data_IF_856817077781
#
_entry.id   IF_856817077781
#
_cell.length_a   1.000
_cell.length_b   1.000
_cell.length_c   1.000
_cell.angle_alpha   90.00
_cell.angle_beta   90.00
_cell.angle_gamma   90.00
#
_symmetry.space_group_name_H-M   'P 1'
#
loop_
_entity.id
_entity.type
_entity.pdbx_description
1 polymer ?
#
# COMPACT_ATOMS: atom_id res chain seq x y z
N UNK A 1 9.83 -16.67 2.62
CA UNK A 1 9.70 -16.42 3.58
C UNK A 1 8.24 -15.69 3.66
N UNK A 2 7.46 -15.72 4.20
CA UNK A 2 5.86 -14.51 4.74
C UNK A 2 5.69 -14.22 5.79
N UNK A 3 6.15 -12.69 6.15
CA UNK A 3 6.08 -11.81 6.19
C UNK A 3 4.53 -11.54 7.06
N UNK A 4 3.76 -12.77 7.87
CA UNK A 4 2.49 -12.46 8.43
C UNK A 4 2.80 -11.29 9.40
N UNK A 5 2.35 -9.97 8.98
CA UNK A 5 2.08 -9.11 10.06
C UNK A 5 0.75 -8.95 10.54
N UNK A 6 0.65 -8.88 11.67
CA UNK A 6 -0.66 -9.30 12.34
C UNK A 6 -1.75 -7.57 11.90
N UNK A 7 -2.26 -8.17 11.21
CA UNK A 7 -3.30 -7.48 10.57
C UNK A 7 -3.20 -6.63 8.89
N UNK A 8 -2.64 -7.81 8.61
CA UNK A 8 -2.87 -7.49 7.22
C UNK A 8 -4.08 -7.34 6.29
N UNK A 9 -4.62 -6.69 5.40
CA UNK A 9 -5.48 -7.01 4.78
C UNK A 9 -5.19 -7.99 3.65
N UNK A 10 -4.37 -8.58 2.55
CA UNK A 10 -4.21 -9.10 2.06
C UNK A 10 -2.23 -9.20 1.70
N UNK A 11 -2.18 -10.16 1.51
CA UNK A 11 -0.54 -10.38 1.14
C UNK A 11 -0.42 -11.03 -0.96
N UNK A 12 0.05 -10.74 -1.20
CA UNK A 12 1.00 -11.27 -2.35
C UNK A 12 2.05 -12.81 -2.03
N UNK A 13 2.07 -13.95 -2.37
CA UNK A 13 3.53 -14.59 -2.77
C UNK A 13 4.16 -14.21 -3.33
N UNK A 14 5.77 -14.32 -3.12
CA UNK A 14 6.47 -14.06 -3.70
C UNK A 14 6.55 -14.95 -4.68
N UNK A 15 7.44 -14.31 -6.68
CA UNK A 15 7.66 -15.08 -7.64
C UNK A 15 6.02 -15.86 -7.84
N UNK A 16 4.99 -15.29 -7.58
CA UNK A 16 3.62 -15.55 -7.79
C UNK A 16 2.42 -14.94 -8.13
N UNK A 17 1.78 -15.10 -8.77
CA UNK A 17 0.57 -13.95 -8.79
C UNK A 17 -0.78 -14.04 -7.95
N UNK A 18 -0.57 -15.03 -7.04
CA UNK A 18 -1.84 -15.45 -5.90
C UNK A 18 -1.41 -14.10 -5.16
N UNK A 19 -2.72 -13.68 -4.59
CA UNK A 19 -2.94 -12.74 -3.79
C UNK A 19 -4.02 -13.15 -2.94
N UNK A 20 -3.65 -13.56 -1.72
CA UNK A 20 -4.51 -14.09 -0.07
C UNK A 20 -5.08 -12.72 0.29
N UNK A 21 -6.52 -12.65 0.49
CA UNK A 21 -7.17 -12.12 1.47
C UNK A 21 -7.61 -11.78 2.49
N UNK A 22 -7.86 -10.89 3.55
CA UNK A 22 -8.15 -11.50 4.70
C UNK A 22 -10.11 -11.61 4.51
N UNK A 23 -10.42 -10.96 5.78
CA UNK A 23 -12.29 -11.25 5.78
C UNK A 23 -12.76 -10.22 4.46
N UNK A 24 -13.35 -10.85 3.55
CA UNK A 24 -13.65 -9.85 2.33
C UNK A 24 -15.55 -10.17 2.38
N UNK A 25 -15.60 -8.87 2.07
CA UNK A 25 -17.30 -9.29 1.37
C UNK A 25 -17.27 -8.73 0.08
N UNK A 26 -17.40 -9.48 -0.61
CA UNK A 26 -17.30 -9.17 -2.31
C UNK A 26 -18.20 -8.22 -2.82
N UNK A 27 -19.81 -8.66 -2.15
CA UNK A 27 -21.15 -7.85 -2.65
C UNK A 27 -20.71 -6.45 -1.96
N UNK A 28 -20.34 -6.29 -0.82
CA UNK A 28 -20.06 -4.73 -0.38
C UNK A 28 -18.78 -4.02 -0.96
N UNK A 29 -18.23 -4.56 -1.33
CA UNK A 29 -17.01 -4.45 -1.44
C UNK A 29 -15.87 -3.72 -0.39
N UNK A 30 -15.52 -4.63 0.25
CA UNK A 30 -15.18 -4.37 1.42
C UNK A 30 -14.06 -6.02 2.24
N UNK A 31 -12.89 -4.97 2.45
CA UNK A 31 -11.94 -6.16 3.13
C UNK A 31 -11.91 -5.58 4.70
N UNK A 32 -11.33 -6.41 5.68
CA UNK A 32 -11.21 -6.56 7.06
C UNK A 32 -10.29 -6.80 7.46
N UNK A 33 -9.36 -6.39 8.62
CA UNK A 33 -8.33 -6.82 9.11
C UNK A 33 -8.07 -6.92 10.64
N UNK A 34 -9.70 -6.30 11.25
CA UNK A 34 -10.06 -6.51 13.02
C UNK A 34 -8.97 -5.41 13.35
N UNK A 35 -8.63 -4.29 13.16
CA UNK A 35 -8.19 -3.56 13.96
C UNK A 35 -9.30 -2.16 14.50
N UNK A 36 -9.55 -1.57 15.01
CA UNK A 36 -10.24 -0.59 15.18
C UNK A 36 -10.09 0.76 14.87
N UNK A 37 -9.19 1.27 14.37
CA UNK A 37 -9.02 2.09 13.27
C UNK A 37 -8.27 1.97 12.05
N UNK A 38 -8.79 2.20 10.95
CA UNK A 38 -8.00 2.19 9.53
C UNK A 38 -7.98 0.86 9.34
N UNK A 39 -9.06 -0.72 9.97
CA UNK A 39 -9.41 -1.72 9.84
C UNK A 39 -9.77 -2.18 9.12
N UNK A 40 -10.74 -1.54 8.43
CA UNK A 40 -11.58 -1.67 6.79
C UNK A 40 -11.02 -0.80 5.60
N UNK A 41 -11.23 -1.14 4.70
CA UNK A 41 -10.29 -0.83 3.43
C UNK A 41 -11.42 -2.03 2.01
N UNK A 42 -11.45 -1.02 0.97
CA UNK A 42 -12.11 -1.66 -0.25
C UNK A 42 -11.69 -2.83 -0.55
N UNK A 43 -12.47 -3.82 -0.80
CA UNK A 43 -11.80 -4.91 -1.99
C UNK A 43 -11.09 -4.26 -2.95
N UNK A 44 -11.77 -3.61 -3.73
CA UNK A 44 -11.25 -3.26 -4.65
C UNK A 44 -9.95 -2.45 -4.93
N UNK A 45 -9.89 -1.85 -3.63
CA UNK A 45 -8.29 -0.91 -3.46
C UNK A 45 -7.08 -1.89 -3.17
N UNK A 46 -7.92 -3.12 -2.35
CA UNK A 46 -6.52 -3.92 -1.78
C UNK A 46 -6.35 -4.35 -3.37
N UNK A 47 -7.07 -4.90 -4.09
CA UNK A 47 -6.67 -5.71 -5.07
C UNK A 47 -5.68 -5.03 -5.97
N UNK A 48 -5.99 -3.36 -6.33
CA UNK A 48 -4.68 -2.53 -6.97
C UNK A 48 -4.02 -2.32 -6.47
N UNK A 49 -4.17 -2.45 -5.30
CA UNK A 49 -2.78 -2.15 -4.17
C UNK A 49 -1.69 -3.62 -4.66
N UNK A 50 -2.38 -4.90 -3.96
CA UNK A 50 -1.42 -5.85 -4.27
C UNK A 50 -1.37 -6.42 -5.68
N UNK A 51 -1.94 -6.20 -6.73
CA UNK A 51 -1.88 -5.86 -8.00
C UNK A 51 -0.65 -4.79 -8.16
N UNK A 52 -0.20 -3.40 -8.05
CA UNK A 52 0.71 -3.28 -8.14
C UNK A 52 2.10 -3.51 -8.14
N UNK A 53 2.25 -4.15 -7.04
CA UNK A 53 3.52 -5.04 -6.43
C UNK A 53 4.15 -6.19 -7.52
N UNK A 54 2.71 -6.77 -7.79
CA UNK A 54 2.87 -7.66 -9.01
C UNK A 54 3.14 -6.79 -10.32
N UNK A 55 2.81 -6.15 -10.92
CA UNK A 55 2.91 -5.11 -11.60
C UNK A 55 4.67 -4.52 -11.75
N UNK A 56 4.93 -3.94 -10.23
CA UNK A 56 6.59 -3.55 -10.71
C UNK A 56 7.28 -4.29 -10.04
N UNK A 57 7.16 -5.51 -9.69
CA UNK A 57 7.86 -6.59 -9.74
C UNK A 57 8.25 -7.48 -10.69
N UNK A 58 7.32 -7.73 -12.15
CA UNK A 58 7.50 -7.89 -13.28
C UNK A 58 8.28 -6.93 -14.01
N UNK A 59 7.87 -5.89 -13.99
CA UNK A 59 8.27 -4.90 -14.61
C UNK A 59 10.59 -4.56 -14.12
N UNK A 60 10.28 -4.21 -12.63
CA UNK A 60 11.65 -3.80 -12.34
C UNK A 60 12.38 -5.17 -12.21
N UNK A 61 11.99 -6.40 -12.00
CA UNK A 61 12.38 -7.39 -10.95
C UNK A 61 12.27 -7.74 -9.76
N UNK A 62 12.01 -9.34 -9.23
CA UNK A 62 11.25 -9.43 -8.09
C UNK A 62 12.27 -8.86 -7.06
N UNK A 63 13.71 -9.43 -7.19
CA UNK A 63 14.79 -8.91 -6.27
C UNK A 63 14.75 -7.17 -6.49
N UNK A 64 14.63 -7.01 -7.17
CA UNK A 64 15.17 -5.07 -7.45
C UNK A 64 13.79 -4.70 -6.50
N UNK A 65 12.82 -4.77 -7.07
CA UNK A 65 11.71 -4.58 -5.97
C UNK A 65 11.25 -4.51 -4.30
N UNK A 66 11.64 -5.86 -4.15
CA UNK A 66 11.82 -5.94 -2.77
C UNK A 66 12.49 -5.21 -2.24
N UNK A 67 13.93 -4.50 -2.20
CA UNK A 67 15.22 -3.63 -2.06
C UNK A 67 14.81 -2.55 -1.96
N UNK A 68 13.37 -1.84 -2.81
CA UNK A 68 13.28 -0.28 -2.69
C UNK A 68 12.96 -0.20 -1.23
N UNK A 69 13.36 1.14 -0.54
CA UNK A 69 12.32 1.58 0.79
C UNK A 69 11.06 1.02 0.89
N UNK A 70 10.38 0.82 2.11
CA UNK A 70 9.06 0.94 2.08
C UNK A 70 7.97 1.70 1.71
N UNK A 71 8.51 2.86 2.01
CA UNK A 71 7.75 4.26 1.51
C UNK A 71 7.77 4.41 -0.02
N UNK A 72 8.65 3.44 -0.84
CA UNK A 72 8.20 3.36 -2.44
C UNK A 72 7.35 2.33 -2.64
N UNK A 73 7.57 1.42 -2.24
CA UNK A 73 7.34 0.08 -2.24
C UNK A 73 5.48 0.62 -1.90
N UNK A 74 5.06 0.75 -0.81
CA UNK A 74 4.05 0.85 -0.05
C UNK A 74 3.13 2.42 -0.56
N UNK A 75 3.70 2.85 -0.84
CA UNK A 75 3.23 4.74 -0.98
C UNK A 75 2.75 4.27 -2.45
N UNK A 76 3.50 3.81 -3.17
CA UNK A 76 3.10 3.60 -4.44
C UNK A 76 2.11 2.55 -5.05
N UNK A 77 1.77 1.80 -4.57
CA UNK A 77 0.91 0.65 -4.64
C UNK A 77 -0.83 1.09 -3.65
N UNK A 78 -0.52 2.31 -2.75
CA UNK A 78 -1.28 3.25 -2.45
C UNK A 78 -2.09 4.23 -3.61
N UNK A 79 -0.67 4.62 -3.89
CA UNK A 79 -1.02 5.90 -5.26
C UNK A 79 -1.85 5.46 -6.16
N UNK A 80 -1.61 4.65 -6.64
CA UNK A 80 -2.14 3.53 -7.81
C UNK A 80 -3.58 3.32 -7.23
N UNK A 81 -3.88 2.66 -6.02
CA UNK A 81 -5.04 1.91 -5.68
C UNK A 81 -6.16 3.18 -5.47
N UNK A 82 -5.58 4.53 -5.25
CA UNK A 82 -6.08 5.79 -5.17
C UNK A 82 -6.80 5.44 -3.61
N UNK A 83 -6.20 4.85 -3.00
CA UNK A 83 -6.58 4.89 -1.46
C UNK A 83 -5.74 4.53 -0.03
N UNK A 84 -5.84 4.89 1.10
CA UNK A 84 -5.11 5.14 1.79
C UNK A 84 -5.90 4.03 2.79
N UNK A 85 -5.01 3.14 4.20
CA UNK A 85 -5.27 2.65 4.82
C UNK A 85 -6.20 3.72 6.14
N UNK A 86 -5.83 5.35 5.53
CA UNK A 86 -6.42 6.15 6.77
C UNK A 86 -7.49 7.24 5.48
N UNK A 87 -8.47 7.88 6.07
CA UNK A 87 -9.01 9.06 5.32
C UNK A 87 -8.07 10.10 6.24
N UNK A 88 -8.07 11.45 5.48
CA UNK A 88 -7.48 12.62 6.09
C UNK A 88 -8.05 13.05 7.61
N UNK A 89 -9.60 12.71 7.84
CA UNK A 89 -9.78 13.45 9.00
C UNK A 89 -9.34 12.07 10.26
N UNK A 90 -9.08 10.96 9.86
CA UNK A 90 -8.27 9.94 10.38
C UNK A 90 -7.24 10.22 10.79
N UNK A 91 -6.19 10.81 9.99
CA UNK A 91 -4.82 11.01 9.93
C UNK A 91 -4.72 12.33 10.77
N UNK A 92 -5.81 13.02 10.65
CA UNK A 92 -5.73 14.29 11.74
C UNK A 92 -5.96 13.96 12.89
N UNK A 93 -6.95 13.19 13.42
CA UNK A 93 -7.07 12.77 14.46
C UNK A 93 -5.84 11.84 15.26
N UNK A 94 -5.59 10.49 14.80
CA UNK A 94 -4.52 10.27 14.71
C UNK A 94 -3.00 10.44 15.14
N UNK A 95 -2.77 12.14 14.34
CA UNK A 95 -1.51 12.21 14.93
C UNK A 95 -1.77 13.28 16.06
N UNK A 96 -2.64 13.65 16.91
CA UNK A 96 -2.94 13.97 17.83
C UNK A 96 -2.78 12.88 18.98
N UNK A 97 -3.87 11.73 18.55
CA UNK A 97 -3.79 10.63 19.96
C UNK A 97 -2.41 9.80 19.83
N UNK A 98 -1.98 9.69 18.44
CA UNK A 98 -0.97 8.21 18.60
C UNK A 98 0.10 9.36 17.66
N UNK A 99 0.89 10.05 17.31
CA UNK A 99 1.94 10.65 16.28
C UNK A 99 2.90 9.43 15.69
N UNK A 100 2.91 8.42 16.67
CA UNK A 100 3.66 7.07 16.17
C UNK A 100 3.16 6.07 15.66
N UNK A 101 1.50 6.13 15.35
CA UNK A 101 0.91 5.09 14.77
C UNK A 101 1.79 4.63 13.26
N UNK A 102 1.73 3.34 12.86
CA UNK A 102 2.66 2.80 11.82
C UNK A 102 1.31 2.88 10.74
N UNK A 103 -0.07 3.20 10.83
CA UNK A 103 -0.45 3.88 9.58
C UNK A 103 -0.31 5.36 8.85
N UNK A 104 0.11 6.40 9.73
CA UNK A 104 0.42 7.60 9.29
C UNK A 104 1.99 7.11 8.81
N UNK A 105 2.47 6.42 8.72
CA UNK A 105 3.51 6.10 7.86
C UNK A 105 2.95 5.67 6.35
N UNK A 106 2.16 5.02 6.13
CA UNK A 106 1.42 4.69 5.12
C UNK A 106 0.74 5.56 4.19
N UNK A 107 -0.02 6.63 4.75
CA UNK A 107 -0.87 7.45 4.48
C UNK A 107 0.47 8.70 4.17
N UNK A 108 1.52 8.91 4.69
CA UNK A 108 2.38 9.70 4.78
C UNK A 108 2.70 9.44 3.16
N UNK A 109 3.71 8.32 2.91
CA UNK A 109 3.76 7.63 2.04
C UNK A 109 3.32 7.64 0.31
N UNK A 110 2.46 7.01 0.25
CA UNK A 110 1.02 7.94 -0.46
C UNK A 110 1.39 9.60 -1.44
N UNK A 111 1.46 10.30 -0.14
CA UNK A 111 1.51 11.52 0.00
C UNK A 111 2.51 12.28 -0.84
N UNK A 112 3.65 11.12 -0.34
CA UNK A 112 4.94 12.04 -0.35
C UNK A 112 5.53 10.95 -2.39
N UNK A 113 4.89 10.16 -2.43
CA UNK A 113 4.75 9.17 -3.87
C UNK A 113 4.28 10.40 -4.67
N UNK A 114 3.14 10.68 -4.57
CA UNK A 114 2.13 11.81 -5.36
C UNK A 114 3.01 12.92 -6.02
N UNK A 115 3.51 13.94 -4.50
CA UNK A 115 4.22 14.57 -4.40
C UNK A 115 5.78 14.10 -5.90
N UNK A 116 6.27 13.17 -5.49
CA UNK A 116 7.84 12.84 -6.32
C UNK A 116 7.33 12.43 -7.62
N UNK A 117 6.36 11.96 -8.15
CA UNK A 117 5.89 11.36 -9.04
C UNK A 117 5.55 12.82 -10.25
N UNK A 118 4.85 13.58 -9.70
CA UNK A 118 4.27 14.75 -10.29
C UNK A 118 5.31 15.19 -10.71
N UNK A 119 6.65 15.86 -9.74
CA UNK A 119 8.15 16.32 -9.80
C UNK A 119 8.97 15.33 -10.95
N UNK A 120 8.86 14.06 -11.51
CA UNK A 120 9.20 13.29 -12.41
C UNK A 120 8.64 12.48 -13.63
N UNK A 121 7.28 13.76 -13.78
CA UNK A 121 6.39 13.82 -14.86
C UNK A 121 5.79 12.52 -15.09
N UNK A 122 5.43 11.84 -14.00
CA UNK A 122 4.62 10.45 -14.06
C UNK A 122 5.29 9.16 -14.71
N UNK A 123 7.00 9.47 -14.95
CA UNK A 123 7.69 8.25 -14.99
C UNK A 123 8.22 7.10 -13.86
N UNK A 124 7.82 6.14 -13.79
CA UNK A 124 8.16 5.13 -12.97
C UNK A 124 9.24 4.74 -13.41
N UNK A 125 10.18 4.69 -14.20
CA UNK A 125 11.30 4.33 -13.93
C UNK A 125 11.96 5.33 -13.60
N UNK A 126 12.20 6.38 -13.83
CA UNK A 126 12.58 7.85 -12.54
C UNK A 126 12.09 7.61 -11.53
N UNK A 127 11.41 7.57 -11.43
CA UNK A 127 10.93 7.30 -9.69
C UNK A 127 11.27 6.37 -9.19
N UNK A 128 11.52 4.83 -9.54
CA UNK A 128 12.28 3.70 -8.98
C UNK A 128 13.84 4.28 -9.26
N UNK A 129 14.19 4.78 -10.23
CA UNK A 129 15.91 4.97 -10.38
C UNK A 129 16.19 6.45 -9.46
N UNK A 130 15.60 7.24 -8.48
CA UNK A 130 16.05 8.02 -8.31
C UNK A 130 16.17 7.79 -6.48
N UNK A 131 16.00 6.73 -5.64
CA UNK A 131 15.51 6.24 -4.65
C UNK A 131 17.11 6.77 -3.57
#
# INVERSE_FOLDING_TARGET
>A
MAIQSPGAFAFRRPFSSAIVFNRSDVAADRVTNGRAIGGTRTLSGVIAHETTHIVIANHLGEVRSAMFPTWQQEGYADHMAHESSLTDAEAVRLRKTDPAAPALVYYDARRRVAATLGAKRGSVDAFFAGG
#
